data_IF_199383136119
#
_entry.id   IF_199383136119
#
_cell.length_a   1.000
_cell.length_b   1.000
_cell.length_c   1.000
_cell.angle_alpha   90.00
_cell.angle_beta   90.00
_cell.angle_gamma   90.00
#
_symmetry.space_group_name_H-M   'P 1'
#
loop_
_entity.id
_entity.type
_entity.pdbx_description
1 polymer ?
#
# COMPACT_ATOMS: atom_id res chain seq x y z
N UNK A 1 -12.37 -8.52 9.35
CA UNK A 1 -11.18 -9.36 8.84
C UNK A 1 -11.09 -8.48 7.52
N UNK A 2 -9.73 -8.80 7.41
CA UNK A 2 -9.50 -8.35 5.74
C UNK A 2 -9.22 -9.76 4.77
N UNK A 3 -10.52 -10.17 4.41
CA UNK A 3 -10.46 -11.30 3.15
C UNK A 3 -9.56 -11.60 1.89
N UNK A 4 -8.09 -10.75 2.46
CA UNK A 4 -7.26 -10.77 1.52
C UNK A 4 -5.62 -10.91 2.22
N UNK A 5 -4.61 -10.97 0.81
CA UNK A 5 -3.50 -10.84 1.20
C UNK A 5 -2.58 -9.80 1.59
N UNK A 6 -1.40 -10.40 2.18
CA UNK A 6 -0.33 -9.15 2.31
C UNK A 6 0.99 -8.90 1.09
N UNK A 7 1.14 -8.06 0.38
CA UNK A 7 2.06 -8.02 -0.38
C UNK A 7 3.65 -7.62 0.05
N UNK A 8 4.51 -8.46 -0.01
CA UNK A 8 5.75 -8.03 0.63
C UNK A 8 6.74 -8.45 -0.01
N UNK A 9 7.53 -7.61 -0.39
CA UNK A 9 9.26 -7.67 -0.67
C UNK A 9 10.29 -7.90 -0.02
N UNK A 10 11.41 -8.11 0.07
CA UNK A 10 12.93 -8.47 1.24
C UNK A 10 12.25 -7.87 2.81
N UNK A 11 10.61 -8.72 3.39
CA UNK A 11 10.46 -8.43 4.51
C UNK A 11 9.72 -7.45 4.89
N UNK A 12 8.99 -6.11 4.17
CA UNK A 12 8.78 -5.23 3.99
C UNK A 12 7.36 -5.40 3.12
N UNK A 13 6.31 -4.49 3.67
CA UNK A 13 4.71 -4.73 3.64
C UNK A 13 4.88 -3.86 2.41
N UNK A 14 4.79 -3.95 1.15
CA UNK A 14 4.27 -2.76 0.43
C UNK A 14 2.99 -3.17 -0.04
N UNK A 15 2.18 -4.01 -0.30
CA UNK A 15 1.29 -3.77 -0.78
C UNK A 15 0.04 -4.99 0.10
N UNK A 16 -1.22 -4.82 0.23
CA UNK A 16 -2.53 -5.98 0.06
C UNK A 16 -3.40 -5.82 -1.18
N UNK A 17 -3.74 -6.89 -0.85
CA UNK A 17 -5.00 -7.14 -1.62
C UNK A 17 -6.09 -7.45 -0.57
N UNK A 18 -7.33 -6.35 -1.10
CA UNK A 18 -8.55 -6.36 -0.25
C UNK A 18 -9.77 -6.39 -1.27
N UNK A 19 -10.92 -7.16 -1.29
CA UNK A 19 -11.90 -6.58 -2.16
C UNK A 19 -11.79 -6.71 -4.04
N UNK A 20 -10.71 -7.63 -3.87
CA UNK A 20 -10.08 -8.62 -5.34
C UNK A 20 -9.51 -7.24 -5.90
N UNK A 21 -8.91 -6.25 -4.98
CA UNK A 21 -8.13 -5.03 -5.78
C UNK A 21 -6.98 -4.93 -4.93
N UNK A 22 -5.54 -4.35 -5.71
CA UNK A 22 -4.44 -4.44 -5.90
C UNK A 22 -4.15 -2.94 -4.60
N UNK A 23 -3.86 -2.86 -3.42
CA UNK A 23 -3.57 -1.68 -2.89
C UNK A 23 -1.57 -1.55 -2.52
N UNK A 24 -1.14 -0.59 -3.16
CA UNK A 24 0.14 -0.37 -2.55
C UNK A 24 0.04 0.67 -1.67
N UNK A 25 2.04 0.48 -0.81
CA UNK A 25 2.20 1.28 -0.21
C UNK A 25 2.20 2.89 -0.62
N UNK A 26 1.58 4.20 0.20
CA UNK A 26 2.16 4.99 -0.36
C UNK A 26 2.60 5.60 0.87
N UNK A 27 3.58 6.81 1.08
CA UNK A 27 3.88 8.06 1.83
C UNK A 27 4.21 9.10 0.48
N UNK A 28 4.46 10.08 1.52
CA UNK A 28 4.60 11.34 1.27
C UNK A 28 5.43 11.98 -0.09
N UNK A 29 6.30 11.30 -0.68
CA UNK A 29 7.27 11.01 -2.00
C UNK A 29 6.07 10.87 -3.13
N UNK A 30 5.42 9.51 -2.64
CA UNK A 30 4.87 8.64 -3.96
C UNK A 30 3.01 9.37 -4.29
N UNK A 31 2.39 10.00 -3.10
CA UNK A 31 1.48 10.05 -2.68
C UNK A 31 0.97 11.10 -3.93
N UNK A 32 1.75 12.14 -4.79
CA UNK A 32 1.08 13.17 -5.48
C UNK A 32 0.90 12.14 -7.42
N UNK A 33 1.59 11.34 -7.35
CA UNK A 33 1.50 10.00 -8.81
C UNK A 33 0.28 9.19 -8.24
N UNK A 34 -0.37 9.28 -7.23
CA UNK A 34 -1.75 8.79 -6.83
C UNK A 34 -3.11 9.07 -6.91
N UNK A 35 -2.44 10.41 -6.25
CA UNK A 35 -3.95 11.69 -6.49
C UNK A 35 -3.90 12.19 -8.04
N UNK A 36 -2.68 12.04 -8.81
CA UNK A 36 -3.11 12.45 -10.24
C UNK A 36 -3.52 11.62 -11.58
N UNK A 37 -4.11 10.12 -10.42
CA UNK A 37 -4.48 9.01 -11.37
C UNK A 37 -5.50 8.71 -10.56
N UNK A 38 -5.68 9.58 -9.50
CA UNK A 38 -7.41 9.31 -9.22
C UNK A 38 -7.67 8.75 -8.31
N UNK A 39 -6.75 7.60 -7.43
CA UNK A 39 -6.70 6.55 -7.21
C UNK A 39 -7.49 7.07 -5.76
N UNK A 40 -7.96 6.00 -5.06
CA UNK A 40 -8.52 6.40 -3.86
C UNK A 40 -7.68 6.03 -2.38
N UNK A 41 -7.41 6.38 -1.31
CA UNK A 41 -6.84 5.24 -0.41
C UNK A 41 -7.80 3.94 0.33
N UNK A 42 -7.22 2.83 0.67
CA UNK A 42 -8.39 2.01 1.23
C UNK A 42 -8.31 2.17 2.98
N UNK A 43 -9.72 2.81 2.91
CA UNK A 43 -10.24 3.00 4.22
C UNK A 43 -10.86 1.60 5.18
N UNK A 44 -10.31 1.42 5.66
CA UNK A 44 -10.31 0.32 6.76
C UNK A 44 -11.40 1.10 7.91
N UNK A 45 -12.78 0.16 8.15
CA UNK A 45 -13.75 0.52 8.87
C UNK A 45 -13.10 -0.33 10.46
N UNK A 46 -13.05 0.36 11.34
CA UNK A 46 -12.63 0.14 12.87
C UNK A 46 -14.12 -0.61 13.62
N UNK A 47 -13.89 -1.65 14.24
CA UNK A 47 -15.04 -2.50 14.96
C UNK A 47 -15.96 -1.14 15.73
N UNK A 48 -15.25 0.09 15.76
CA UNK A 48 -15.89 0.75 16.50
C UNK A 48 -16.59 1.95 15.60
N UNK A 49 -16.86 1.44 14.40
CA UNK A 49 -17.89 2.22 13.22
C UNK A 49 -16.73 3.35 12.72
N UNK A 50 -15.33 3.28 13.38
CA UNK A 50 -14.41 4.76 12.87
C UNK A 50 -14.20 4.46 11.19
N UNK A 51 -13.50 5.00 10.44
CA UNK A 51 -13.20 4.89 9.29
C UNK A 51 -11.92 5.20 9.33
N UNK A 52 -10.72 4.80 9.19
CA UNK A 52 -9.36 5.06 8.96
C UNK A 52 -8.92 5.33 7.66
N UNK A 53 -8.28 6.22 7.07
CA UNK A 53 -7.60 6.05 6.05
C UNK A 53 -6.15 5.34 6.02
N UNK A 54 -5.58 4.36 5.26
CA UNK A 54 -4.46 3.71 5.62
C UNK A 54 -3.89 4.31 4.40
N UNK A 55 -1.89 4.10 4.66
CA UNK A 55 -1.40 4.39 3.87
C UNK A 55 -0.87 3.61 2.46
N UNK A 56 -2.20 2.96 2.01
CA UNK A 56 -3.04 2.41 0.93
C UNK A 56 -3.32 2.62 -0.31
N UNK A 57 -2.87 2.71 -1.27
CA UNK A 57 -3.49 3.03 -2.33
C UNK A 57 -4.16 2.68 -3.29
N UNK A 58 -5.53 2.37 -4.04
CA UNK A 58 -5.66 1.72 -5.10
C UNK A 58 -4.42 1.66 -6.40
N UNK A 59 -4.19 0.63 -6.96
CA UNK A 59 -3.21 0.37 -7.73
C UNK A 59 -3.84 0.83 -9.20
N UNK A 60 -3.48 1.43 -10.21
CA UNK A 60 -3.91 1.77 -11.32
C UNK A 60 -4.16 0.78 -12.29
N UNK A 61 -5.58 0.91 -13.05
CA UNK A 61 -5.59 -0.64 -13.67
C UNK A 61 -4.79 -0.98 -14.96
N UNK A 62 -4.08 -0.07 -15.58
CA UNK A 62 -2.90 0.02 -16.12
C UNK A 62 -1.91 -1.27 -15.81
N UNK A 63 -1.91 -1.11 -14.41
CA UNK A 63 -0.59 -2.60 -14.17
C UNK A 63 -1.12 -3.68 -14.62
N UNK A 64 -2.02 -3.80 -14.84
CA UNK A 64 -2.73 -5.10 -15.65
C UNK A 64 -2.47 -5.69 -17.23
N UNK A 65 -2.17 -4.56 -17.40
CA UNK A 65 -1.92 -4.58 -19.23
C UNK A 65 -0.31 -4.57 -19.65
N UNK A 66 0.19 -3.25 -18.61
CA UNK A 66 1.53 -2.97 -19.30
C UNK A 66 2.01 -3.54 -17.55
N UNK A 67 3.26 -4.38 -18.10
CA UNK A 67 4.20 -5.01 -16.92
C UNK A 67 5.21 -3.57 -16.71
N UNK A 68 5.53 -2.79 -17.34
CA UNK A 68 6.47 -1.64 -17.37
C UNK A 68 5.85 -0.58 -16.10
N UNK A 69 4.54 -0.43 -16.44
CA UNK A 69 3.69 0.46 -15.39
C UNK A 69 3.46 -0.59 -14.23
N UNK A 70 3.23 -1.55 -13.94
CA UNK A 70 2.88 -2.61 -12.56
C UNK A 70 4.87 -2.41 -11.79
N UNK A 71 5.74 -2.43 -12.38
CA UNK A 71 6.92 -2.05 -11.91
C UNK A 71 7.23 -0.85 -11.55
N UNK A 72 6.98 0.19 -12.57
CA UNK A 72 7.03 1.58 -11.95
C UNK A 72 6.12 1.87 -10.54
N UNK A 73 4.99 1.04 -10.20
CA UNK A 73 3.87 1.58 -9.40
C UNK A 73 4.82 0.61 -8.39
N UNK A 74 5.05 -0.38 -8.22
CA UNK A 74 5.55 -1.22 -7.77
C UNK A 74 6.90 -0.94 -6.92
N UNK A 75 7.95 0.10 -7.51
CA UNK A 75 9.10 0.35 -7.40
C UNK A 75 8.98 1.17 -6.00
N UNK A 76 7.83 2.23 -6.47
CA UNK A 76 7.31 3.57 -5.49
C UNK A 76 7.15 3.14 -4.50
N UNK A 77 6.13 1.55 -4.41
CA UNK A 77 5.43 1.30 -3.23
C UNK A 77 6.40 0.80 -2.66
N UNK A 78 7.29 -0.05 -2.79
CA UNK A 78 8.40 -0.85 -2.20
C UNK A 78 9.70 0.43 -1.73
N UNK A 79 10.01 1.70 -2.24
CA UNK A 79 10.69 2.52 -1.69
C UNK A 79 9.87 3.26 -0.29
N UNK A 80 8.46 3.38 -0.66
CA UNK A 80 7.82 3.58 0.26
C UNK A 80 8.13 2.48 2.07
N UNK A 81 7.62 2.08 1.02
CA UNK A 81 7.61 0.91 2.38
C UNK A 81 8.82 0.32 3.13
N UNK A 82 9.90 0.59 2.33
CA UNK A 82 11.12 0.72 2.78
C UNK A 82 11.25 1.78 4.16
N UNK A 83 10.82 3.31 3.44
CA UNK A 83 11.16 4.21 3.94
C UNK A 83 10.07 3.96 5.72
N UNK A 84 8.77 3.68 5.94
CA UNK A 84 8.33 3.29 6.54
C UNK A 84 8.61 2.15 7.64
N UNK A 85 9.78 1.17 7.05
CA UNK A 85 10.18 0.32 8.05
C UNK A 85 11.52 1.00 8.53
N UNK A 86 12.31 1.65 8.26
CA UNK A 86 13.41 2.58 8.48
C UNK A 86 13.06 3.56 9.64
N UNK A 87 11.90 4.58 9.56
CA UNK A 87 11.38 5.02 10.58
C UNK A 87 10.65 4.17 11.34
N UNK A 88 10.36 2.61 11.86
CA UNK A 88 10.17 2.02 12.41
C UNK A 88 11.52 1.74 13.55
N UNK A 89 11.66 2.19 14.48
CA UNK A 89 12.87 1.61 15.61
C UNK A 89 12.39 -0.38 15.26
N UNK A 90 14.04 -0.83 15.70
CA UNK A 90 13.61 -1.83 16.15
C UNK A 90 13.43 -2.11 17.18
N UNK A 91 12.05 -2.18 17.68
CA UNK A 91 11.62 -2.05 18.96
C UNK A 91 9.67 -2.63 18.96
N UNK A 92 9.82 -3.52 19.56
CA UNK A 92 8.32 -4.55 19.81
C UNK A 92 8.02 -5.36 18.61
N UNK A 93 8.62 -6.37 18.76
CA UNK A 93 7.85 -7.66 18.32
C UNK A 93 6.80 -7.90 19.60
N UNK A 94 5.58 -7.88 18.94
CA UNK A 94 4.31 -7.93 20.02
C UNK A 94 4.51 -9.58 20.02
N UNK A 95 5.10 -10.03 21.07
CA UNK A 95 5.04 -11.45 21.41
C UNK A 95 3.43 -12.14 22.66
#
# INVERSE_FOLDING_TARGET
>A
MFGGGGIYHQGVMMGLIADEQIYLKVDEENRPAFEAADRPPFIFERSDGRQIAMSFYLAPDDIFDDPDALISWAAGAFAAARRAAARRKPGKRRG
#
